data_IF_744069983395
#
_entry.id   IF_744069983395
#
_cell.length_a   1.000
_cell.length_b   1.000
_cell.length_c   1.000
_cell.angle_alpha   90.00
_cell.angle_beta   90.00
_cell.angle_gamma   90.00
#
_symmetry.space_group_name_H-M   'P 1'
#
loop_
_entity.id
_entity.type
_entity.pdbx_description
1 polymer ?
#
# COMPACT_ATOMS: atom_id res chain seq x y z
N UNK A 1 42.05 -3.70 16.12
CA UNK A 1 40.91 -3.37 16.54
C UNK A 1 39.80 -4.36 16.39
N UNK A 2 39.32 -4.66 16.25
CA UNK A 2 37.61 -5.15 15.13
C UNK A 2 36.93 -3.93 15.08
N UNK A 3 36.71 -3.36 13.73
CA UNK A 3 36.01 -2.48 13.22
C UNK A 3 34.63 -2.84 13.81
N UNK A 4 33.51 -2.25 14.25
CA UNK A 4 32.45 -2.50 14.14
C UNK A 4 31.87 -2.13 13.36
N UNK A 5 31.07 -3.47 12.38
CA UNK A 5 30.37 -2.75 11.54
C UNK A 5 29.30 -1.89 11.81
N UNK A 6 29.11 -0.95 10.93
CA UNK A 6 28.16 0.49 11.47
C UNK A 6 26.92 -0.11 11.22
N UNK A 7 25.98 -0.22 12.09
CA UNK A 7 24.50 -0.82 12.75
C UNK A 7 24.03 0.14 11.46
N UNK A 8 22.82 -0.60 11.02
CA UNK A 8 22.19 0.46 9.88
C UNK A 8 21.02 1.21 10.48
N UNK A 9 21.17 2.01 10.10
CA UNK A 9 20.48 3.70 10.76
C UNK A 9 19.12 3.21 10.51
N UNK A 10 17.95 3.14 11.44
CA UNK A 10 16.72 3.11 11.24
C UNK A 10 16.52 4.52 10.81
N UNK A 11 15.24 4.77 10.55
CA UNK A 11 14.57 6.73 10.52
C UNK A 11 14.66 6.83 11.67
N UNK A 12 14.66 5.88 13.10
CA UNK A 12 14.19 6.64 14.10
C UNK A 12 15.93 6.79 14.78
N UNK A 13 17.06 6.69 14.06
CA UNK A 13 18.35 6.28 14.48
C UNK A 13 19.29 6.91 13.45
N UNK A 14 18.93 7.57 12.77
CA UNK A 14 19.18 8.71 11.64
C UNK A 14 19.99 10.02 12.65
N UNK A 15 20.86 10.52 12.30
CA UNK A 15 21.56 12.31 12.94
C UNK A 15 21.25 12.84 11.36
N UNK A 16 20.40 13.77 11.87
CA UNK A 16 20.28 14.75 10.35
C UNK A 16 21.39 14.94 10.51
N UNK A 17 22.21 15.21 8.90
CA UNK A 17 23.08 15.81 8.40
C UNK A 17 22.41 17.02 7.10
N UNK A 18 23.02 18.07 7.81
CA UNK A 18 22.60 18.65 7.33
C UNK A 18 23.39 19.15 5.73
N UNK A 19 24.56 18.25 5.65
CA UNK A 19 24.65 18.55 3.83
C UNK A 19 24.14 17.65 3.17
N UNK A 20 23.63 16.54 3.81
CA UNK A 20 22.55 15.77 2.60
C UNK A 20 21.14 15.70 3.02
N UNK A 21 20.84 15.92 3.79
CA UNK A 21 19.34 16.35 4.07
C UNK A 21 18.64 17.46 3.58
N UNK A 22 17.48 17.48 2.86
CA UNK A 22 16.81 18.47 2.22
C UNK A 22 16.23 19.24 3.11
N UNK A 23 16.29 20.35 3.05
CA UNK A 23 15.70 21.43 3.56
C UNK A 23 13.95 21.86 3.31
N UNK A 24 12.95 20.99 3.78
CA UNK A 24 11.88 21.46 3.13
C UNK A 24 11.41 22.85 4.00
N UNK A 25 9.98 23.37 3.50
CA UNK A 25 9.33 24.49 4.07
C UNK A 25 8.75 23.64 5.54
N UNK A 26 8.40 24.69 6.56
CA UNK A 26 7.74 23.94 7.56
C UNK A 26 6.40 23.61 7.31
N UNK A 27 5.65 23.74 5.83
CA UNK A 27 4.42 23.45 5.97
C UNK A 27 4.67 21.50 5.13
N UNK A 28 5.60 21.79 4.29
CA UNK A 28 5.73 20.30 3.83
C UNK A 28 6.76 19.38 5.09
N UNK A 29 7.23 20.03 6.04
CA UNK A 29 7.70 19.37 7.27
C UNK A 29 6.49 18.16 8.13
N UNK A 30 5.32 20.01 8.33
CA UNK A 30 4.13 19.31 9.03
C UNK A 30 3.25 17.90 8.04
N UNK A 31 3.14 18.17 6.80
CA UNK A 31 2.42 16.94 5.58
C UNK A 31 3.39 16.10 5.91
N UNK A 32 5.06 15.60 5.56
CA UNK A 32 5.24 14.16 6.30
C UNK A 32 5.55 14.18 7.65
N UNK A 33 5.38 14.62 8.56
CA UNK A 33 5.08 13.78 9.57
C UNK A 33 3.86 13.36 9.75
N UNK A 34 2.41 14.36 9.05
CA UNK A 34 1.49 13.51 8.73
C UNK A 34 1.15 12.00 8.44
N UNK A 35 1.77 12.27 7.29
CA UNK A 35 2.05 11.00 6.40
C UNK A 35 3.18 9.89 6.86
N UNK A 36 3.56 10.04 7.56
CA UNK A 36 4.21 9.18 8.17
C UNK A 36 3.82 8.36 9.88
N UNK A 37 2.72 9.63 10.01
CA UNK A 37 1.98 9.01 11.05
C UNK A 37 0.93 7.70 10.55
N UNK A 38 0.39 7.97 9.28
CA UNK A 38 -0.13 7.62 8.49
C UNK A 38 -0.01 5.87 8.34
N UNK A 39 1.38 6.32 7.44
CA UNK A 39 1.70 5.00 7.36
C UNK A 39 2.42 4.18 8.24
N UNK A 40 2.44 4.32 9.08
CA UNK A 40 2.41 3.83 10.50
C UNK A 40 0.70 3.10 11.01
N UNK A 41 -0.08 3.97 10.78
CA UNK A 41 -1.47 3.61 11.63
C UNK A 41 -1.99 2.72 10.25
N UNK A 42 -1.77 2.47 9.12
CA UNK A 42 -1.94 1.41 8.09
C UNK A 42 -1.27 0.54 7.91
N UNK A 43 0.18 0.63 8.84
CA UNK A 43 1.13 -0.61 8.69
C UNK A 43 0.61 -1.57 10.26
N UNK A 44 -0.42 -0.63 11.27
CA UNK A 44 -0.62 -1.58 11.98
C UNK A 44 -1.45 -2.24 11.92
N UNK A 45 -2.25 -1.88 11.00
CA UNK A 45 -3.46 -3.40 10.04
C UNK A 45 -2.83 -4.03 8.94
N UNK A 46 -2.43 -3.33 8.50
CA UNK A 46 -1.86 -4.04 7.36
C UNK A 46 -0.31 -4.34 7.14
N UNK A 47 0.49 -4.76 7.99
CA UNK A 47 1.71 -4.97 7.70
C UNK A 47 2.37 -5.24 6.15
N UNK A 48 1.61 -6.10 5.72
CA UNK A 48 1.77 -7.19 4.54
C UNK A 48 0.91 -7.22 3.38
N UNK A 49 0.94 -6.56 2.57
CA UNK A 49 0.83 -6.63 1.23
C UNK A 49 -0.04 -7.86 0.52
N UNK A 50 -0.70 -8.19 0.17
CA UNK A 50 -1.10 -9.20 -1.09
C UNK A 50 -0.69 -9.45 -1.91
N UNK A 51 0.02 -8.50 -2.75
CA UNK A 51 0.34 -8.56 -3.58
C UNK A 51 1.88 -8.41 -4.08
N UNK A 52 2.60 -8.31 -2.42
CA UNK A 52 4.35 -7.99 -2.11
C UNK A 52 4.77 -9.43 -2.24
N UNK A 53 6.21 -9.76 -2.27
CA UNK A 53 6.72 -10.91 -2.41
C UNK A 53 6.92 -11.30 -1.13
N UNK A 54 7.93 -10.66 -0.13
CA UNK A 54 7.76 -10.23 1.21
C UNK A 54 6.63 -10.56 2.18
N UNK A 55 5.54 -10.06 1.58
CA UNK A 55 3.96 -10.33 2.59
C UNK A 55 3.45 -11.57 2.51
N UNK A 56 3.55 -12.43 0.93
CA UNK A 56 3.21 -13.48 0.77
C UNK A 56 3.84 -14.50 1.51
N UNK A 57 5.71 -14.15 1.55
CA UNK A 57 6.17 -15.03 2.46
C UNK A 57 6.12 -15.33 3.68
N UNK A 58 5.37 -13.79 3.95
CA UNK A 58 5.95 -14.25 5.82
C UNK A 58 4.40 -14.41 6.07
N UNK A 59 3.37 -15.00 4.68
CA UNK A 59 1.88 -15.42 5.32
C UNK A 59 1.83 -16.26 5.02
N UNK A 60 2.81 -16.95 4.52
CA UNK A 60 2.46 -18.58 4.15
C UNK A 60 1.06 -18.12 3.01
N UNK A 61 1.33 -17.25 2.20
CA UNK A 61 0.32 -16.90 1.19
C UNK A 61 -0.84 -16.10 1.57
N UNK A 62 -1.16 -16.16 2.86
CA UNK A 62 -2.52 -15.53 3.49
C UNK A 62 -2.90 -14.40 2.85
N UNK A 63 -1.90 -13.51 3.05
CA UNK A 63 -2.00 -11.98 2.37
C UNK A 63 -3.01 -11.90 0.86
N UNK A 64 -2.59 -12.98 -0.23
CA UNK A 64 -3.10 -12.82 -1.14
C UNK A 64 -4.50 -12.92 -1.50
N UNK A 65 -5.24 -14.22 -0.88
CA UNK A 65 -6.52 -14.67 0.03
C UNK A 65 -6.91 -13.10 0.70
N UNK A 66 -6.28 -12.91 1.73
CA UNK A 66 -7.23 -11.38 2.45
C UNK A 66 -8.14 -10.39 1.61
N UNK A 67 -6.53 -9.71 0.24
CA UNK A 67 -6.95 -9.02 -0.37
C UNK A 67 -7.92 -8.95 -1.09
N UNK A 68 -8.54 -10.37 -2.11
CA UNK A 68 -9.93 -10.40 -2.91
C UNK A 68 -10.78 -10.05 -1.55
N UNK A 69 -11.05 -10.39 -0.72
CA UNK A 69 -12.40 -10.29 0.52
C UNK A 69 -12.24 -8.54 0.84
N UNK A 70 -11.50 -8.18 0.37
CA UNK A 70 -11.06 -6.75 1.18
C UNK A 70 -11.35 -6.03 -0.14
N UNK A 71 -11.61 -6.12 -1.21
CA UNK A 71 -11.98 -5.86 -2.53
C UNK A 71 -13.31 -5.63 -2.54
N UNK A 72 -14.48 -6.87 -2.32
CA UNK A 72 -15.46 -7.06 -1.94
C UNK A 72 -16.24 -5.74 -1.79
N UNK A 73 -17.43 -5.66 -3.01
CA UNK A 73 -18.33 -4.34 -2.94
C UNK A 73 -19.44 -4.50 -1.60
N UNK A 74 -20.00 -3.13 -1.43
CA UNK A 74 -20.95 -3.23 -0.31
C UNK A 74 -21.96 -4.19 -0.49
N UNK A 75 -22.39 -4.19 -1.47
CA UNK A 75 -23.62 -5.17 -2.48
C UNK A 75 -22.93 -6.94 -1.94
N UNK A 76 -22.05 -6.97 -2.10
CA UNK A 76 -21.58 -8.17 -1.98
C UNK A 76 -21.28 -8.96 -0.76
N UNK A 77 -22.37 -10.14 -0.48
CA UNK A 77 -22.42 -10.92 0.27
C UNK A 77 -22.17 -12.06 0.55
N UNK A 78 -21.15 -11.94 -0.22
CA UNK A 78 -20.42 -13.71 -0.19
C UNK A 78 -19.35 -13.72 0.97
N UNK A 79 -18.65 -12.43 1.40
CA UNK A 79 -17.85 -12.80 2.41
C UNK A 79 -18.14 -11.69 3.74
N UNK A 80 -18.87 -10.71 3.42
CA UNK A 80 -19.48 -9.68 4.25
C UNK A 80 -20.99 -9.89 4.74
N UNK A 81 -21.41 -9.56 6.02
CA UNK A 81 -22.96 -9.16 6.50
C UNK A 81 -23.15 -8.07 7.29
N UNK A 82 -23.75 -7.16 6.77
CA UNK A 82 -24.42 -5.81 7.52
C UNK A 82 -25.24 -6.81 8.51
N UNK A 83 -25.15 -5.93 9.77
CA UNK A 83 -25.52 -6.93 10.97
C UNK A 83 -26.86 -5.23 11.42
N UNK A 84 -27.11 -4.06 10.54
CA UNK A 84 -28.14 -3.60 10.31
C UNK A 84 -28.14 -2.78 9.10
N UNK A 85 -28.62 -2.19 8.67
CA UNK A 85 -29.08 -1.10 7.57
C UNK A 85 -28.50 0.26 7.49
N UNK A 86 -28.54 0.66 8.69
CA UNK A 86 -27.37 1.78 8.91
C UNK A 86 -26.37 1.74 8.90
N UNK A 87 -25.47 1.19 9.35
CA UNK A 87 -24.12 0.55 9.15
C UNK A 87 -23.70 0.38 7.20
N UNK A 88 -25.06 0.02 6.60
CA UNK A 88 -24.72 -0.44 4.88
C UNK A 88 -24.71 0.71 4.40
N UNK A 89 -25.90 1.83 4.65
CA UNK A 89 -25.74 3.38 4.80
C UNK A 89 -24.43 3.96 4.32
N UNK A 90 -23.87 4.10 5.85
CA UNK A 90 -22.99 4.71 6.04
C UNK A 90 -21.72 3.92 5.11
N UNK A 91 -21.60 2.62 4.54
CA UNK A 91 -20.44 2.25 3.57
C UNK A 91 -20.97 2.76 2.27
N UNK A 92 -22.18 2.76 2.39
CA UNK A 92 -22.65 3.69 0.45
C UNK A 92 -22.33 4.86 0.66
N UNK A 93 -22.09 5.75 1.81
CA UNK A 93 -21.80 6.80 1.87
C UNK A 93 -20.08 7.20 1.84
N UNK A 94 -19.49 6.48 2.69
CA UNK A 94 -18.10 6.32 3.13
C UNK A 94 -17.42 5.47 2.61
N UNK A 95 -17.12 5.16 1.37
CA UNK A 95 -16.59 3.49 0.71
C UNK A 95 -14.98 3.53 1.21
N UNK A 96 -14.45 4.28 1.52
CA UNK A 96 -13.01 4.20 1.52
C UNK A 96 -12.88 4.02 3.43
N UNK A 97 -14.10 4.49 4.28
CA UNK A 97 -13.79 4.08 5.45
C UNK A 97 -15.05 2.70 5.66
N UNK A 98 -15.26 2.08 4.69
CA UNK A 98 -16.16 0.84 4.71
C UNK A 98 -14.39 -0.24 3.95
N UNK A 99 -13.96 0.58 3.36
CA UNK A 99 -12.84 0.00 2.91
C UNK A 99 -11.66 -0.59 4.19
N UNK A 100 -11.69 0.86 5.25
CA UNK A 100 -10.79 0.35 5.91
C UNK A 100 -10.80 0.03 7.02
N UNK A 101 -12.39 0.15 7.52
CA UNK A 101 -13.01 -1.01 8.42
C UNK A 101 -12.74 -2.26 7.99
N UNK A 102 -13.37 -3.06 6.88
CA UNK A 102 -12.39 -4.33 6.50
C UNK A 102 -11.40 -4.74 6.43
N UNK A 103 -10.33 -4.11 5.99
CA UNK A 103 -9.12 -4.24 6.43
C UNK A 103 -8.49 -4.41 8.22
N UNK A 104 -9.04 -3.36 9.13
CA UNK A 104 -9.18 -3.61 10.54
C UNK A 104 -10.11 -4.99 10.18
N UNK A 105 -11.32 -5.47 10.39
CA UNK A 105 -11.92 -6.78 10.36
C UNK A 105 -10.85 -8.08 10.14
N UNK A 106 -10.63 -8.24 8.95
CA UNK A 106 -9.65 -8.82 8.18
C UNK A 106 -8.08 -9.31 9.22
N UNK A 107 -8.00 -7.81 9.68
CA UNK A 107 -6.45 -8.02 10.74
C UNK A 107 -6.88 -8.58 11.92
N UNK A 108 -7.94 -8.57 12.47
CA UNK A 108 -8.53 -8.95 14.29
C UNK A 108 -8.72 -10.63 13.59
N UNK A 109 -9.26 -10.80 12.33
CA UNK A 109 -9.87 -12.35 12.35
C UNK A 109 -8.69 -13.34 13.10
N UNK A 110 -9.33 -14.39 13.48
CA UNK A 110 -8.64 -14.80 14.31
C UNK A 110 -7.46 -15.70 14.03
N UNK A 111 -6.08 -16.10 14.45
CA UNK A 111 -4.88 -15.78 14.27
C UNK A 111 -4.92 -17.33 13.26
N UNK A 112 -4.47 -16.93 11.94
CA UNK A 112 -3.51 -17.81 11.08
C UNK A 112 -2.63 -18.46 12.14
N UNK A 113 -1.96 -19.56 11.80
CA UNK A 113 -0.24 -20.17 12.56
C UNK A 113 0.96 -18.29 12.20
N UNK A 114 0.64 -17.58 11.24
CA UNK A 114 1.28 -16.49 11.16
C UNK A 114 0.50 -15.29 12.00
N UNK A 115 1.74 -14.62 12.80
CA UNK A 115 1.32 -13.52 13.40
C UNK A 115 1.51 -11.98 12.44
N UNK A 116 0.33 -11.17 12.57
CA UNK A 116 0.20 -10.27 11.69
C UNK A 116 -0.31 -10.42 10.40
N UNK A 117 -1.05 -11.30 10.23
CA UNK A 117 -1.01 -11.70 8.45
C UNK A 117 -1.93 -10.78 7.73
N UNK A 118 -2.14 -9.09 8.32
CA UNK A 118 -2.86 -7.90 8.12
C UNK A 118 -4.31 -8.08 7.40
N UNK A 119 -4.43 -7.17 6.62
CA UNK A 119 -5.59 -7.15 5.46
C UNK A 119 -5.40 -8.25 4.22
N UNK A 120 -4.22 -7.88 3.44
CA UNK A 120 -3.84 -8.31 2.57
C UNK A 120 -3.94 -6.96 1.29
N UNK A 121 -3.97 -7.44 -0.18
CA UNK A 121 -4.19 -6.39 -0.79
C UNK A 121 -3.49 -5.80 -1.15
N UNK A 122 -3.36 -5.03 -2.83
CA UNK A 122 -2.62 -4.13 -3.20
C UNK A 122 -2.15 -2.83 -3.00
N UNK A 123 -1.04 -2.07 -3.40
CA UNK A 123 -1.38 -0.80 -3.62
C UNK A 123 -2.25 -0.35 -3.48
N UNK A 124 -3.39 0.06 -4.29
CA UNK A 124 -4.60 0.67 -4.50
C UNK A 124 -5.39 0.19 -2.98
N UNK A 125 -5.31 -0.98 -2.54
CA UNK A 125 -5.78 -1.08 -1.11
C UNK A 125 -4.86 -0.07 0.08
N UNK A 126 -3.93 -0.42 -0.25
CA UNK A 126 -2.95 0.88 0.71
C UNK A 126 -3.22 1.75 0.44
N UNK A 127 -3.03 2.54 -0.39
CA UNK A 127 -3.69 4.09 -0.94
C UNK A 127 -5.00 4.13 -0.31
N UNK A 128 -6.09 3.51 -0.44
CA UNK A 128 -7.41 3.36 0.34
C UNK A 128 -7.47 3.61 1.19
N UNK A 129 -6.82 3.00 2.19
CA UNK A 129 -6.59 2.90 3.88
C UNK A 129 -6.22 4.59 4.02
N UNK A 130 -4.93 4.59 3.69
CA UNK A 130 -4.08 5.17 4.18
C UNK A 130 -4.85 7.14 3.81
N UNK A 131 -5.67 6.91 2.67
CA UNK A 131 -7.15 8.38 1.89
C UNK A 131 -7.94 8.11 3.44
N UNK A 132 -8.54 7.23 4.11
CA UNK A 132 -9.34 7.20 4.67
C UNK A 132 -8.47 8.04 6.20
N UNK A 133 -7.02 7.88 6.62
CA UNK A 133 -6.65 8.18 7.59
C UNK A 133 -6.46 10.11 7.58
N UNK A 134 -6.00 10.15 6.25
CA UNK A 134 -5.37 11.62 5.76
C UNK A 134 -6.45 12.21 6.06
N UNK A 135 -8.00 11.97 5.77
CA UNK A 135 -9.39 12.65 5.68
C UNK A 135 -9.14 13.16 7.78
N UNK A 136 -8.76 12.41 8.33
CA UNK A 136 -8.84 12.42 10.13
C UNK A 136 -7.65 13.31 10.28
N UNK A 137 -6.55 12.94 9.97
CA UNK A 137 -5.57 13.72 10.38
C UNK A 137 -4.98 15.19 9.76
N UNK A 138 -4.92 15.08 8.54
CA UNK A 138 -4.59 15.78 7.33
C UNK A 138 -5.66 17.10 7.30
N UNK A 139 -6.92 17.47 8.11
CA UNK A 139 -7.77 18.24 8.31
C UNK A 139 -7.30 19.64 7.17
N UNK A 140 -8.45 20.35 6.47
CA UNK A 140 -7.70 21.18 5.60
C UNK A 140 -7.16 21.10 4.72
N UNK A 141 -6.25 20.32 4.58
CA UNK A 141 -5.16 20.33 3.55
C UNK A 141 -6.20 19.14 2.30
N UNK A 142 -5.82 19.65 1.02
CA UNK A 142 -6.16 18.90 -0.24
C UNK A 142 -5.08 17.56 -0.12
N UNK A 143 -6.20 16.11 -0.36
CA UNK A 143 -5.63 14.89 -0.29
C UNK A 143 -6.20 13.99 -1.29
N UNK A 144 -5.06 13.47 -1.86
CA UNK A 144 -6.16 12.33 -2.65
C UNK A 144 -5.17 10.69 -2.60
N UNK A 145 -6.29 9.91 -2.85
CA UNK A 145 -5.50 8.38 -3.82
C UNK A 145 -4.65 8.90 -5.03
N UNK A 146 -3.62 8.56 -5.77
CA UNK A 146 -3.80 8.72 -7.07
C UNK A 146 -2.71 7.63 -7.69
N UNK A 147 -2.56 6.97 -9.04
CA UNK A 147 -2.25 6.15 -9.29
C UNK A 147 -1.35 6.60 -10.77
N UNK A 148 -0.36 6.37 -11.01
CA UNK A 148 0.72 6.95 -11.16
C UNK A 148 1.06 5.55 -12.72
N UNK A 149 1.83 6.50 -13.78
CA UNK A 149 1.39 5.59 -15.31
C UNK A 149 2.29 4.45 -15.00
N UNK A 150 2.99 3.53 -13.90
CA UNK A 150 3.69 2.44 -13.63
C UNK A 150 2.56 1.86 -13.47
N UNK A 151 1.14 1.89 -12.85
CA UNK A 151 0.35 0.96 -12.22
C UNK A 151 0.65 0.95 -10.99
N UNK A 152 1.09 1.94 -10.10
CA UNK A 152 1.48 2.09 -8.91
C UNK A 152 0.39 3.25 -8.53
N UNK A 153 -0.18 2.79 -7.15
CA UNK A 153 -1.10 3.55 -6.15
C UNK A 153 -0.92 4.06 -5.06
N UNK A 154 -0.80 5.26 -4.59
CA UNK A 154 -0.08 5.76 -3.40
C UNK A 154 -1.42 6.89 -3.01
N UNK A 155 -1.53 7.16 -1.46
CA UNK A 155 -1.87 8.68 -1.18
C UNK A 155 -0.91 9.58 -0.72
N UNK A 156 -1.57 11.04 -1.19
CA UNK A 156 -0.60 12.14 -0.53
C UNK A 156 -1.14 13.36 -0.20
N UNK A 157 -0.72 14.19 0.58
CA UNK A 157 -1.02 15.32 1.15
C UNK A 157 -0.44 16.75 0.54
N UNK A 158 -1.41 17.27 0.04
CA UNK A 158 -1.26 18.93 -1.03
C UNK A 158 -1.91 18.25 -2.81
N UNK A 159 -2.19 19.71 -2.96
CA UNK A 159 -3.04 19.81 -4.73
C UNK A 159 -1.77 19.50 -5.32
N UNK A 160 -1.45 18.37 -5.88
CA UNK A 160 -0.16 17.98 -6.83
C UNK A 160 -0.83 18.94 -8.24
N UNK A 161 -1.37 19.24 -8.47
CA UNK A 161 -1.95 20.24 -10.05
C UNK A 161 -1.60 21.55 -9.66
N UNK A 162 -1.60 22.33 -8.38
CA UNK A 162 -1.51 23.42 -8.05
C UNK A 162 -0.37 24.32 -7.40
N UNK A 163 0.06 22.70 -6.46
CA UNK A 163 1.46 23.09 -5.91
C UNK A 163 2.68 22.57 -6.41
N UNK A 164 3.96 23.21 -5.88
CA UNK A 164 5.10 22.55 -6.23
C UNK A 164 5.10 21.12 -6.12
N UNK A 165 6.14 20.11 -6.58
CA UNK A 165 5.91 18.80 -6.31
C UNK A 165 6.76 18.77 -4.95
N UNK A 166 7.58 19.35 -4.86
CA UNK A 166 8.50 19.74 -3.33
C UNK A 166 7.64 19.87 -2.15
N UNK A 167 6.48 20.42 -2.42
CA UNK A 167 5.67 21.02 -1.91
C UNK A 167 4.56 19.60 -0.98
N UNK A 168 4.25 18.82 -2.11
CA UNK A 168 3.28 17.45 -1.93
C UNK A 168 3.89 16.45 -1.05
N UNK A 169 3.67 15.64 0.19
CA UNK A 169 3.72 14.82 0.74
C UNK A 169 3.15 13.70 0.43
N UNK A 170 4.04 12.39 0.10
CA UNK A 170 4.06 11.37 -0.37
C UNK A 170 3.56 10.15 1.07
N UNK A 171 2.09 9.58 1.06
CA UNK A 171 1.76 8.79 1.88
C UNK A 171 1.74 7.16 1.54
N UNK A 172 2.54 6.82 0.98
CA UNK A 172 2.89 5.33 0.49
C UNK A 172 3.19 4.23 1.79
N UNK A 173 1.95 3.79 2.06
CA UNK A 173 1.89 2.53 2.40
C UNK A 173 1.90 1.52 2.27
N UNK A 174 2.28 1.26 0.98
CA UNK A 174 2.49 -0.22 0.47
C UNK A 174 3.73 -0.74 0.20
N UNK A 175 4.89 -0.17 0.21
CA UNK A 175 6.16 -1.07 0.63
C UNK A 175 6.13 -1.45 1.92
N UNK A 176 7.09 -2.75 1.91
CA UNK A 176 7.49 -3.20 3.14
C UNK A 176 8.19 -2.45 4.26
N UNK A 177 8.76 -1.39 3.96
CA UNK A 177 9.41 -0.64 4.77
C UNK A 177 9.05 1.00 4.20
N UNK A 178 7.88 1.28 4.01
CA UNK A 178 7.25 2.68 3.87
C UNK A 178 8.05 3.79 4.40
N UNK A 179 8.17 4.95 3.75
CA UNK A 179 8.66 6.25 3.99
C UNK A 179 7.59 7.01 3.42
N UNK A 180 7.07 8.01 4.43
CA UNK A 180 7.04 9.19 4.00
C UNK A 180 7.79 10.25 3.44
N UNK A 181 7.81 10.60 2.11
CA UNK A 181 8.92 11.33 1.37
C UNK A 181 8.07 12.58 0.27
N UNK A 182 9.11 13.94 0.28
CA UNK A 182 8.21 14.67 -0.94
C UNK A 182 7.80 14.04 -2.07
N UNK A 183 6.71 14.48 -2.85
CA UNK A 183 6.43 13.85 -4.04
C UNK A 183 7.68 14.12 -5.63
N UNK A 184 8.67 14.76 -5.66
CA UNK A 184 9.55 14.88 -6.17
C UNK A 184 10.64 14.02 -5.96
N UNK A 185 10.45 13.37 -4.66
CA UNK A 185 11.65 12.53 -4.39
C UNK A 185 10.99 10.81 -4.64
N UNK A 186 9.68 10.92 -4.88
CA UNK A 186 8.53 9.29 -4.36
C UNK A 186 9.21 8.57 -5.77
N UNK A 187 9.29 7.73 -6.16
CA UNK A 187 9.83 6.87 -7.15
C UNK A 187 9.08 6.46 -8.35
N UNK A 188 7.63 7.07 -7.92
CA UNK A 188 6.69 7.21 -8.68
C UNK A 188 6.53 8.43 -9.57
N UNK A 189 6.99 9.86 -9.40
CA UNK A 189 7.23 11.05 -9.62
C UNK A 189 6.74 11.07 -10.56
N UNK A 190 5.63 12.03 -11.57
CA UNK A 190 5.65 12.22 -12.74
C UNK A 190 4.19 12.53 -13.29
N UNK A 191 4.07 12.41 -14.40
CA UNK A 191 2.31 12.27 -14.20
C UNK A 191 1.54 11.57 -13.52
N UNK A 192 0.39 12.18 -12.91
CA UNK A 192 -0.84 11.32 -12.56
C UNK A 192 -1.77 11.50 -13.42
N UNK A 193 -1.96 10.15 -13.87
CA UNK A 193 -3.04 9.51 -14.39
C UNK A 193 -4.73 9.42 -14.02
N UNK A 194 -4.94 9.02 -12.61
CA UNK A 194 -6.04 8.97 -11.93
C UNK A 194 -6.28 8.85 -10.40
N UNK A 195 -7.55 9.56 -9.80
CA UNK A 195 -7.35 9.68 -8.31
C UNK A 195 -8.71 9.87 -7.86
N UNK A 196 -8.74 9.92 -6.39
CA UNK A 196 -10.19 10.29 -5.65
C UNK A 196 -9.22 11.46 -5.35
N UNK A 197 -9.83 12.91 -5.41
CA UNK A 197 -8.95 14.07 -4.61
C UNK A 197 -10.47 14.59 -3.57
N UNK A 198 -9.81 15.36 -2.37
CA UNK A 198 -10.55 15.99 -1.37
C UNK A 198 -9.70 17.09 -0.92
N UNK A 199 -10.45 18.08 0.19
CA UNK A 199 -9.90 18.50 1.16
C UNK A 199 -10.44 17.67 2.04
N UNK A 200 -9.28 17.25 3.23
CA UNK A 200 -9.26 16.57 4.49
C UNK A 200 -10.42 17.19 5.06
N UNK A 201 -11.36 16.15 5.76
CA UNK A 201 -12.41 16.89 6.10
C UNK A 201 -12.62 15.71 7.74
N UNK A 202 -11.77 15.15 7.75
CA UNK A 202 -12.26 14.51 9.33
C UNK A 202 -12.63 13.42 9.45
N UNK A 203 -12.81 12.56 8.26
CA UNK A 203 -13.13 10.74 8.10
C UNK A 203 -14.59 10.95 7.94
N UNK A 204 -15.79 11.62 7.72
CA UNK A 204 -16.66 11.93 7.71
C UNK A 204 -17.35 11.35 9.72
N UNK A 205 -18.74 11.47 9.69
CA UNK A 205 -18.80 11.51 10.75
C UNK A 205 -20.54 10.47 10.59
N UNK A 206 -20.81 9.14 11.48
CA UNK A 206 -22.14 8.78 11.75
C UNK A 206 -23.15 9.51 12.02
N UNK A 207 -24.38 8.98 11.99
CA UNK A 207 -25.50 9.87 12.32
C UNK A 207 -25.43 11.04 13.83
N UNK A 208 -24.77 10.64 14.77
CA UNK A 208 -24.73 10.84 16.10
C UNK A 208 -23.62 11.97 15.97
N UNK A 209 -23.08 12.75 14.81
CA UNK A 209 -22.43 13.66 14.77
C UNK A 209 -20.90 13.35 15.39
N UNK A 210 -20.93 12.43 15.89
CA UNK A 210 -19.78 12.28 17.16
C UNK A 210 -18.53 10.77 16.33
N UNK A 211 -19.49 9.89 16.29
CA UNK A 211 -18.85 8.82 15.80
C UNK A 211 -18.11 8.43 14.30
N UNK A 212 -16.58 8.36 14.60
CA UNK A 212 -15.96 8.23 13.41
C UNK A 212 -17.08 6.74 12.30
N UNK A 213 -16.54 7.08 10.81
CA UNK A 213 -17.50 6.68 10.00
C UNK A 213 -17.21 5.29 9.76
N UNK A 214 -15.38 4.62 9.78
CA UNK A 214 -15.25 3.80 9.88
C UNK A 214 -15.52 2.54 11.07
N UNK A 215 -15.90 3.27 12.16
CA UNK A 215 -15.67 2.50 13.92
C UNK A 215 -17.83 2.13 13.60
N UNK A 216 -18.27 2.84 13.11
CA UNK A 216 -19.56 3.11 12.71
C UNK A 216 -20.12 1.61 12.01
N UNK A 217 -19.24 1.62 10.97
CA UNK A 217 -19.05 0.60 9.62
C UNK A 217 -18.86 -0.64 10.46
N UNK A 218 -17.42 -0.50 10.87
CA UNK A 218 -17.05 -1.79 11.87
C UNK A 218 -17.79 -2.17 12.87
N UNK A 219 -18.48 -1.60 13.68
CA UNK A 219 -19.53 -2.50 14.34
C UNK A 219 -20.92 -2.93 13.68
N UNK A 220 -21.39 -2.67 12.83
CA UNK A 220 -22.16 -3.52 12.14
C UNK A 220 -21.90 -4.12 10.56
N UNK A 221 -20.60 -4.70 10.59
CA UNK A 221 -20.01 -5.30 9.91
C UNK A 221 -19.11 -6.56 10.69
N UNK A 222 -19.76 -7.77 10.14
CA UNK A 222 -19.21 -9.34 10.09
C UNK A 222 -18.84 -9.90 8.86
N UNK A 223 -17.65 -11.09 9.24
CA UNK A 223 -17.33 -11.87 8.34
C UNK A 223 -18.54 -12.87 8.30
N UNK A 224 -18.99 -13.50 6.87
CA UNK A 224 -19.94 -14.43 6.82
C UNK A 224 -18.92 -16.16 7.58
N UNK A 225 -19.60 -17.06 7.50
CA UNK A 225 -19.39 -18.09 8.23
C UNK A 225 -18.26 -19.04 7.12
N UNK A 226 -18.80 -18.79 5.62
CA UNK A 226 -17.54 -19.07 4.65
C UNK A 226 -16.05 -18.08 4.78
N UNK A 227 -16.52 -16.99 4.73
CA UNK A 227 -15.35 -16.41 5.14
C UNK A 227 -14.51 -16.34 6.13
N UNK A 228 -14.93 -16.16 7.49
CA UNK A 228 -13.87 -16.68 8.62
C UNK A 228 -13.23 -18.07 8.24
N UNK A 229 -13.42 -19.21 7.21
CA UNK A 229 -12.66 -19.94 6.95
C UNK A 229 -11.84 -19.65 5.82
N UNK A 230 -12.53 -18.84 5.11
CA UNK A 230 -11.17 -18.60 3.86
C UNK A 230 -10.19 -18.00 4.25
N UNK A 231 -10.31 -16.64 5.20
CA UNK A 231 -9.32 -15.92 5.29
C UNK A 231 -8.64 -16.73 7.27
N UNK A 232 -8.65 -17.61 6.60
CA UNK A 232 -7.54 -19.02 8.01
C UNK A 232 -6.92 -19.86 6.92
N UNK A 233 -7.29 -19.26 5.24
CA UNK A 233 -6.47 -20.39 4.40
C UNK A 233 -5.16 -20.10 4.30
N UNK A 234 -3.89 -21.11 4.13
CA UNK A 234 -2.56 -20.69 4.22
C UNK A 234 -2.29 -21.55 2.97
N UNK A 235 -1.17 -21.15 2.41
CA UNK A 235 -0.32 -22.34 1.44
C UNK A 235 0.66 -22.99 2.22
N UNK A 236 1.66 -24.02 1.69
CA UNK A 236 2.67 -24.76 2.09
C UNK A 236 4.03 -23.63 1.30
N UNK A 237 5.02 -23.96 2.05
CA UNK A 237 5.92 -23.58 1.69
C UNK A 237 6.39 -23.70 -0.20
N UNK A 238 6.16 -24.62 -0.66
CA UNK A 238 6.14 -25.04 -2.12
C UNK A 238 5.02 -24.57 -2.29
N UNK A 239 3.91 -24.42 -2.02
CA UNK A 239 2.55 -23.74 -2.90
C UNK A 239 3.37 -22.00 -2.63
N UNK A 240 3.61 -21.40 -1.59
CA UNK A 240 4.18 -19.84 -1.77
C UNK A 240 4.77 -19.52 -2.78
N UNK A 241 5.95 -20.71 -2.91
CA UNK A 241 6.79 -20.36 -3.65
C UNK A 241 6.49 -20.81 -5.22
N UNK A 242 5.62 -20.96 -5.70
CA UNK A 242 4.82 -21.39 -6.57
C UNK A 242 4.06 -20.87 -7.40
N UNK A 243 2.80 -19.80 -6.09
CA UNK A 243 2.15 -18.61 -5.82
C UNK A 243 3.33 -17.37 -6.50
N UNK A 244 4.78 -17.08 -5.89
CA UNK A 244 5.52 -15.96 -6.06
C UNK A 244 6.10 -16.36 -7.74
N UNK A 245 6.51 -17.39 -8.21
CA UNK A 245 6.71 -18.04 -9.16
C UNK A 245 5.81 -17.69 -10.42
N UNK A 246 4.70 -17.98 -9.94
CA UNK A 246 3.72 -18.01 -11.31
C UNK A 246 3.56 -16.30 -11.29
N UNK A 247 3.75 -15.34 -10.47
CA UNK A 247 3.34 -13.93 -10.94
C UNK A 247 4.60 -13.48 -11.91
N UNK A 248 5.87 -14.05 -12.27
CA UNK A 248 6.58 -13.66 -12.55
C UNK A 248 6.72 -14.51 -14.33
N UNK A 249 5.45 -15.25 -14.71
CA UNK A 249 5.55 -16.03 -15.66
C UNK A 249 4.50 -15.72 -16.79
N UNK A 250 4.89 -15.51 -17.79
CA UNK A 250 3.91 -14.94 -19.12
C UNK A 250 4.28 -16.73 -19.81
N UNK A 251 3.13 -16.74 -20.52
CA UNK A 251 2.41 -17.92 -21.50
C UNK A 251 3.70 -17.51 -23.00
N UNK A 252 3.77 -18.65 -23.66
CA UNK A 252 4.85 -18.30 -24.89
C UNK A 252 3.93 -17.06 -25.59
N UNK A 253 2.81 -16.72 -25.22
CA UNK A 253 2.12 -15.21 -26.20
C UNK A 253 2.27 -14.63 -25.08
N UNK A 254 3.43 -14.21 -23.89
CA UNK A 254 3.15 -12.84 -23.60
C UNK A 254 1.98 -12.81 -22.29
N UNK A 255 1.04 -13.65 -22.72
CA UNK A 255 0.00 -13.61 -21.56
C UNK A 255 0.17 -13.96 -19.81
N UNK A 256 0.68 -13.37 -18.88
CA UNK A 256 0.43 -14.15 -17.18
C UNK A 256 0.40 -15.79 -17.41
N UNK A 257 0.88 -16.41 -17.48
CA UNK A 257 0.53 -18.17 -16.52
C UNK A 257 -0.26 -18.16 -15.41
N UNK A 258 -1.18 -17.62 -15.22
CA UNK A 258 -2.00 -18.02 -14.08
C UNK A 258 -1.92 -19.18 -13.94
N UNK A 259 -0.80 -19.40 -13.31
CA UNK A 259 -0.57 -21.36 -12.67
C UNK A 259 -1.72 -21.04 -11.74
N UNK A 260 -2.89 -21.80 -11.82
CA UNK A 260 -4.08 -22.26 -10.74
C UNK A 260 -4.65 -21.01 -10.69
N UNK A 261 -5.66 -20.68 -11.07
CA UNK A 261 -6.95 -19.66 -10.50
C UNK A 261 -7.66 -20.23 -9.31
N UNK A 262 -7.30 -21.39 -9.03
CA UNK A 262 -7.81 -22.18 -7.60
C UNK A 262 -6.98 -21.26 -6.36
N UNK A 263 -6.21 -20.64 -6.34
CA UNK A 263 -5.02 -20.46 -5.37
C UNK A 263 -5.59 -18.64 -5.15
N UNK A 264 -5.45 -17.94 -6.02
CA UNK A 264 -5.61 -16.79 -5.63
C UNK A 264 -5.75 -15.85 -7.11
N UNK A 265 -6.67 -15.03 -7.38
CA UNK A 265 -7.40 -14.20 -8.28
C UNK A 265 -6.15 -12.91 -8.89
N UNK A 266 -5.24 -12.67 -7.94
CA UNK A 266 -4.22 -11.45 -8.00
C UNK A 266 -3.06 -11.66 -8.48
N UNK A 267 -2.39 -11.18 -9.39
CA UNK A 267 -1.45 -11.01 -9.96
C UNK A 267 -0.38 -10.28 -8.64
N UNK A 268 0.91 -11.47 -8.65
CA UNK A 268 2.08 -11.34 -7.41
C UNK A 268 2.85 -9.82 -8.13
N UNK A 269 3.07 -9.19 -7.44
CA UNK A 269 4.33 -8.18 -7.91
C UNK A 269 5.45 -8.64 -7.18
N UNK A 270 6.15 -9.32 -8.19
CA UNK A 270 7.43 -8.47 -7.70
C UNK A 270 7.88 -7.65 -7.18
N UNK A 271 8.65 -7.07 -6.10
CA UNK A 271 8.91 -5.89 -6.29
C UNK A 271 10.40 -5.68 -7.30
N UNK A 272 9.63 -5.06 -7.95
CA UNK A 272 10.72 -4.44 -9.28
C UNK A 272 11.82 -5.52 -9.77
N UNK A 273 11.83 -6.34 -10.16
CA UNK A 273 12.84 -7.41 -11.00
C UNK A 273 13.35 -6.84 -11.81
N UNK A 274 14.43 -6.36 -12.69
CA UNK A 274 14.97 -5.09 -13.64
C UNK A 274 14.49 -5.59 -15.44
N UNK A 275 13.77 -6.39 -15.49
CA UNK A 275 13.27 -7.56 -16.90
C UNK A 275 12.24 -7.59 -17.51
N UNK A 276 10.70 -7.20 -16.24
CA UNK A 276 9.70 -7.50 -17.65
C UNK A 276 7.94 -7.43 -17.18
N UNK A 277 7.96 -5.71 -16.94
CA UNK A 277 6.93 -5.34 -16.37
C UNK A 277 6.79 -4.04 -17.54
N UNK A 278 7.05 -3.85 -18.85
CA UNK A 278 6.89 -2.94 -19.76
C UNK A 278 5.73 -2.88 -20.82
N UNK A 279 4.59 -2.37 -20.46
CA UNK A 279 3.45 -2.48 -21.56
C UNK A 279 3.97 -1.31 -22.44
N UNK A 280 3.96 -1.67 -23.54
CA UNK A 280 4.39 -0.43 -24.81
C UNK A 280 3.36 0.92 -24.23
N UNK A 281 4.67 1.90 -24.28
CA UNK A 281 4.76 3.43 -23.63
C UNK A 281 4.78 3.08 -22.20
N UNK A 282 5.55 2.27 -21.14
CA UNK A 282 5.81 2.41 -19.98
C UNK A 282 7.41 3.15 -20.11
N UNK A 283 7.40 4.53 -19.35
CA UNK A 283 8.62 4.54 -19.06
C UNK A 283 10.05 4.04 -19.33
N UNK A 284 10.94 4.01 -19.98
CA UNK A 284 12.32 2.70 -19.78
C UNK A 284 13.18 3.49 -18.96
N UNK A 285 13.30 3.34 -17.52
CA UNK A 285 13.97 3.35 -16.43
C UNK A 285 15.48 2.99 -17.35
N UNK A 286 16.53 3.77 -17.02
CA UNK A 286 18.31 3.63 -17.11
C UNK A 286 19.18 3.65 -15.79
N UNK A 287 19.82 3.27 -16.10
CA UNK A 287 20.86 3.70 -14.84
C UNK A 287 22.18 4.43 -15.92
N UNK A 288 21.74 4.68 -17.05
CA UNK A 288 22.11 5.78 -17.55
C UNK A 288 22.04 7.08 -17.45
N UNK A 289 22.43 8.29 -17.10
CA UNK A 289 22.11 9.50 -16.77
C UNK A 289 21.71 9.86 -17.99
N UNK A 290 22.34 9.48 -19.34
CA UNK A 290 21.94 10.31 -20.23
C UNK A 290 20.85 9.51 -21.38
N UNK A 291 19.91 8.53 -20.52
CA UNK A 291 18.84 7.56 -21.58
C UNK A 291 17.96 8.75 -22.09
N UNK A 292 17.76 8.84 -23.15
CA UNK A 292 17.03 9.06 -24.49
C UNK A 292 15.45 8.46 -23.66
N UNK A 293 14.93 8.94 -23.41
CA UNK A 293 13.19 8.76 -22.79
C UNK A 293 12.87 7.72 -21.13
N UNK A 294 14.08 7.84 -20.94
CA UNK A 294 14.17 7.31 -19.34
C UNK A 294 14.69 8.11 -18.31
N UNK A 295 13.97 7.86 -16.96
CA UNK A 295 14.15 8.22 -15.74
C UNK A 295 15.58 7.55 -14.81
N UNK A 296 16.68 8.88 -14.96
CA UNK A 296 17.75 8.09 -14.38
C UNK A 296 17.45 7.31 -12.94
N UNK A 297 17.19 6.33 -12.10
CA UNK A 297 17.97 5.64 -11.33
C UNK A 297 19.04 5.65 -10.66
N UNK A 298 18.63 5.66 -9.65
CA UNK A 298 20.18 5.02 -9.35
C UNK A 298 20.25 3.63 -8.84
N UNK A 299 21.29 2.54 -8.71
CA UNK A 299 21.34 1.34 -8.39
C UNK A 299 20.61 1.19 -6.43
N UNK A 300 20.86 2.45 -5.95
CA UNK A 300 19.95 2.23 -4.47
C UNK A 300 18.91 2.52 -4.54
N UNK A 301 18.27 3.05 -5.51
CA UNK A 301 16.58 3.89 -5.91
C UNK A 301 15.98 2.24 -6.50
N UNK A 302 16.29 1.57 -7.38
CA UNK A 302 15.98 0.60 -7.57
C UNK A 302 16.16 -0.68 -6.62
N UNK A 303 17.19 -0.68 -5.67
CA UNK A 303 16.84 -1.87 -5.12
C UNK A 303 16.43 -1.86 -3.97
N UNK A 304 15.61 -0.17 -3.54
CA UNK A 304 15.08 0.01 -2.84
C UNK A 304 13.67 -0.04 -2.95
N UNK A 305 13.62 0.30 -4.30
CA UNK A 305 11.96 0.13 -4.90
C UNK A 305 11.49 -1.27 -5.00
N UNK A 306 12.34 -2.13 -5.29
CA UNK A 306 12.60 -3.34 -5.61
C UNK A 306 12.79 -4.92 -4.61
N UNK A 307 12.81 -3.51 -2.91
CA UNK A 307 12.61 -4.74 -2.22
C UNK A 307 13.79 -5.62 -1.51
N UNK A 308 14.88 -5.69 -2.17
CA UNK A 308 15.95 -6.36 -2.20
C UNK A 308 16.47 -5.94 -1.16
N UNK A 309 16.80 -7.18 -0.29
CA UNK A 309 18.07 -6.65 0.67
C UNK A 309 19.50 -5.97 -0.23
N UNK A 310 19.61 -4.42 0.43
CA UNK A 310 21.14 -4.01 -0.32
C UNK A 310 22.30 -5.80 0.38
N UNK A 311 22.58 -6.14 -1.42
CA UNK A 311 23.57 -7.24 -0.80
C UNK A 311 25.01 -6.70 0.14
N UNK A 312 25.07 -7.53 0.59
CA UNK A 312 25.93 -7.27 1.87
C UNK A 312 27.49 -6.31 0.69
N UNK A 313 27.32 -5.10 0.64
CA UNK A 313 28.71 -4.94 -0.25
C UNK A 313 29.82 -5.16 0.95
N UNK A 314 30.98 -6.38 0.47
CA UNK A 314 32.31 -6.58 1.07
C UNK A 314 33.19 -5.85 1.31
#
# INVERSE_FOLDING_TARGET
MAERDPKATTPETRDFDPTRDRKVSGKVHQRLSIAHEVIGDVKKINAHAGNIREGIKATNGNSAYRGSILRDDIDDTTHWKFNNDAGKLLADKYPEAFHAAKAEILHLAPPTTVANAGGGGTCWDQATIAYYFLRIKAVGNPISVVSSPIDHAFAHIGDHEKEDHGDVAVCDAWPTKATACPWDEHFCHGDISKGLTMVADGGGKANDGKTDAKEAIKASLALTDYAKRFVQTTMTDEQTDRHIESGSKTDENGKLKYAERELSDQPVYMHWSNQTTTRPGAERRSLDPESAGGRYMTEEQINNAAGEPTSERE
#
